data_IF_426498262407
#
_entry.id   IF_426498262407
#
_cell.length_a   1.000
_cell.length_b   1.000
_cell.length_c   1.000
_cell.angle_alpha   90.00
_cell.angle_beta   90.00
_cell.angle_gamma   90.00
#
_symmetry.space_group_name_H-M   'P 1'
#
loop_
_entity.id
_entity.type
_entity.pdbx_description
1 polymer ?
#
# COMPACT_ATOMS: atom_id res chain seq x y z
N UNK A 1 -18.73 12.30 -21.33
CA UNK A 1 -18.69 10.89 -22.03
C UNK A 1 -17.74 10.22 -21.99
N UNK A 2 -16.77 10.87 -22.58
CA UNK A 2 -15.18 10.07 -22.77
C UNK A 2 -14.47 10.14 -21.33
N UNK A 3 -14.20 11.19 -20.86
CA UNK A 3 -13.37 11.78 -19.53
C UNK A 3 -13.81 10.67 -18.18
N UNK A 4 -15.53 10.52 -18.74
CA UNK A 4 -15.79 9.56 -17.43
C UNK A 4 -15.87 8.48 -17.12
N UNK A 5 -15.45 7.84 -18.67
CA UNK A 5 -15.04 6.36 -18.95
C UNK A 5 -13.45 6.37 -18.55
N UNK A 6 -13.30 7.42 -18.85
CA UNK A 6 -11.35 7.01 -18.03
C UNK A 6 -11.23 7.48 -16.55
N UNK A 7 -12.52 8.12 -16.04
CA UNK A 7 -12.27 7.90 -14.38
C UNK A 7 -12.75 6.34 -13.43
N UNK A 8 -14.24 5.82 -14.74
CA UNK A 8 -14.51 4.95 -13.94
C UNK A 8 -13.30 3.45 -14.16
N UNK A 9 -12.24 3.39 -15.99
CA UNK A 9 -11.73 2.67 -15.92
C UNK A 9 -10.39 2.81 -15.01
N UNK A 10 -9.70 3.65 -14.98
CA UNK A 10 -8.49 3.71 -13.89
C UNK A 10 -9.03 3.66 -12.23
N UNK A 11 -10.16 3.76 -11.96
CA UNK A 11 -10.69 3.52 -10.78
C UNK A 11 -10.57 1.77 -10.57
N UNK A 12 -11.43 0.98 -11.74
CA UNK A 12 -11.37 -0.04 -11.51
C UNK A 12 -10.13 -1.06 -11.52
N UNK A 13 -9.23 -0.23 -12.57
CA UNK A 13 -7.63 -0.77 -12.78
C UNK A 13 -6.67 -0.39 -11.25
N UNK A 14 -7.23 0.52 -10.71
CA UNK A 14 -6.71 0.92 -9.52
C UNK A 14 -6.49 -0.14 -8.16
N UNK A 15 -8.53 -0.50 -7.94
CA UNK A 15 -8.64 -1.60 -7.29
C UNK A 15 -8.30 -3.01 -7.57
N UNK A 16 -8.19 -3.05 -8.61
CA UNK A 16 -7.10 -4.43 -8.93
C UNK A 16 -5.74 -4.55 -8.70
N UNK A 17 -5.31 -2.91 -8.85
CA UNK A 17 -3.57 -3.22 -8.48
C UNK A 17 -3.67 -2.74 -7.17
N UNK A 18 -4.13 -2.16 -6.40
CA UNK A 18 -4.45 -2.64 -4.75
C UNK A 18 -4.92 -3.80 -4.26
N UNK A 19 -5.53 -5.07 -4.47
CA UNK A 19 -5.66 -6.07 -4.52
C UNK A 19 -4.71 -6.88 -4.77
N UNK A 20 -3.78 -6.43 -5.64
CA UNK A 20 -2.79 -7.38 -5.80
C UNK A 20 -1.96 -7.30 -5.09
N UNK A 21 -1.15 -5.68 -4.70
CA UNK A 21 -0.51 -5.25 -3.57
C UNK A 21 -0.72 -5.88 -2.27
N UNK A 22 -1.96 -6.38 -1.96
CA UNK A 22 -2.92 -6.68 -0.63
C UNK A 22 -2.17 -8.19 -0.70
N UNK A 23 -2.43 -8.84 -1.71
CA UNK A 23 -1.98 -10.26 -1.98
C UNK A 23 -0.14 -10.06 -1.69
N UNK A 24 0.28 -9.88 -2.14
CA UNK A 24 1.90 -9.87 -2.86
C UNK A 24 2.02 -9.13 -0.60
N UNK A 25 1.74 -8.55 -0.12
CA UNK A 25 1.68 -8.08 1.10
C UNK A 25 1.98 -9.72 1.70
N UNK A 26 0.99 -10.10 1.48
CA UNK A 26 0.62 -11.22 2.62
C UNK A 26 1.35 -12.39 2.21
N UNK A 27 1.71 -12.76 0.92
CA UNK A 27 2.66 -13.21 0.11
C UNK A 27 4.42 -12.66 1.02
N UNK A 28 4.15 -12.13 1.28
CA UNK A 28 5.33 -10.99 1.45
C UNK A 28 6.75 -11.18 0.72
N UNK A 29 5.69 -10.57 -0.90
CA UNK A 29 6.59 -10.41 -1.94
C UNK A 29 6.73 -9.06 -2.14
N UNK A 30 8.23 -8.37 -1.57
CA UNK A 30 8.40 -7.21 -1.29
C UNK A 30 8.80 -6.24 -2.55
N UNK A 31 9.08 -7.34 -3.64
CA UNK A 31 9.84 -6.72 -4.85
C UNK A 31 8.46 -7.01 -6.07
N UNK A 32 7.55 -7.74 -5.73
CA UNK A 32 5.94 -7.25 -6.49
C UNK A 32 4.96 -5.83 -6.07
N UNK A 33 5.83 -5.84 -4.75
CA UNK A 33 5.06 -4.79 -3.91
C UNK A 33 5.52 -3.53 -4.11
N UNK A 34 6.96 -3.72 -4.47
CA UNK A 34 7.75 -2.09 -5.08
C UNK A 34 7.47 -1.41 -6.44
N UNK A 35 7.54 -2.93 -7.57
CA UNK A 35 7.50 -2.58 -8.90
C UNK A 35 5.54 -2.31 -8.63
N UNK A 36 4.35 -2.44 -7.46
CA UNK A 36 3.56 -1.84 -7.87
C UNK A 36 3.40 -0.50 -7.53
N UNK A 37 3.98 0.24 -6.70
CA UNK A 37 3.79 1.91 -6.29
C UNK A 37 4.45 2.62 -7.27
N UNK A 38 4.90 2.03 -8.54
CA UNK A 38 5.32 2.91 -9.44
C UNK A 38 3.52 3.03 -10.48
N UNK A 39 3.30 1.60 -10.75
CA UNK A 39 2.14 1.51 -11.54
C UNK A 39 0.77 2.23 -11.16
N UNK A 40 0.52 2.52 -9.43
CA UNK A 40 0.00 2.79 -8.44
C UNK A 40 -0.34 4.49 -8.36
N UNK A 41 0.82 4.83 -8.69
CA UNK A 41 1.45 6.35 -8.11
C UNK A 41 1.04 7.09 -9.97
N UNK A 42 0.98 6.27 -11.05
CA UNK A 42 0.95 6.83 -12.60
C UNK A 42 -0.46 6.53 -12.24
N UNK A 43 -1.39 5.32 -12.16
CA UNK A 43 -3.13 5.20 -12.11
C UNK A 43 -3.06 6.30 -10.95
N UNK A 44 -3.06 6.68 -10.01
CA UNK A 44 -3.80 8.05 -8.97
C UNK A 44 -3.55 9.28 -9.65
N UNK A 45 -2.47 9.68 -10.51
CA UNK A 45 -2.22 10.84 -10.92
C UNK A 45 -3.23 11.15 -12.26
N UNK A 46 -3.13 10.18 -13.10
CA UNK A 46 -4.45 9.64 -14.31
C UNK A 46 -5.83 9.83 -13.50
N UNK A 47 -6.11 9.59 -12.54
CA UNK A 47 -6.97 9.71 -11.61
C UNK A 47 -7.40 11.17 -11.29
N UNK A 48 -6.40 11.75 -10.80
CA UNK A 48 -6.53 12.99 -10.61
C UNK A 48 -6.57 14.13 -11.18
N UNK A 49 -6.27 13.98 -13.08
CA UNK A 49 -5.93 14.24 -13.67
C UNK A 49 -7.64 14.54 -13.91
N UNK A 50 -7.84 13.27 -14.71
CA UNK A 50 -9.36 13.01 -15.41
C UNK A 50 -10.48 13.89 -14.32
N UNK A 51 -10.15 13.65 -12.68
CA UNK A 51 -11.41 14.08 -11.90
C UNK A 51 -11.58 15.77 -11.79
N UNK A 52 -10.05 16.42 -12.21
CA UNK A 52 -10.06 18.01 -12.16
C UNK A 52 -10.66 18.23 -13.45
N UNK A 53 -10.68 17.76 -14.22
CA UNK A 53 -11.41 17.83 -15.98
C UNK A 53 -12.74 17.70 -16.01
N UNK A 54 -13.25 16.66 -14.95
CA UNK A 54 -14.37 16.06 -14.68
C UNK A 54 -15.22 17.42 -14.03
N UNK A 55 -14.91 18.19 -13.08
CA UNK A 55 -15.10 19.29 -11.99
C UNK A 55 -15.17 20.60 -12.86
N UNK A 56 -14.49 20.63 -13.21
CA UNK A 56 -14.11 21.87 -14.65
C UNK A 56 -15.58 21.65 -15.50
N UNK A 57 -16.12 20.64 -15.73
CA UNK A 57 -16.88 20.54 -17.02
C UNK A 57 -18.12 21.14 -16.50
N UNK A 58 -19.37 22.02 -17.21
CA UNK A 58 -20.27 22.91 -16.72
C UNK A 58 -21.68 22.51 -16.36
N UNK A 59 -21.73 21.23 -16.65
CA UNK A 59 -22.86 20.45 -16.00
C UNK A 59 -22.64 19.04 -15.68
N UNK A 60 -21.75 18.79 -14.10
CA UNK A 60 -21.31 17.33 -14.27
C UNK A 60 -22.24 16.61 -13.86
N UNK A 61 -22.97 15.62 -14.18
CA UNK A 61 -24.21 14.83 -14.06
C UNK A 61 -23.48 14.21 -12.17
N UNK A 62 -24.39 14.86 -11.39
CA UNK A 62 -24.59 14.71 -10.12
C UNK A 62 -24.70 13.22 -10.01
N UNK A 63 -25.05 12.09 -9.97
CA UNK A 63 -25.45 10.73 -9.59
C UNK A 63 -23.95 10.26 -10.12
N UNK A 64 -23.63 10.69 -11.44
CA UNK A 64 -22.23 9.62 -11.68
C UNK A 64 -21.50 10.59 -10.79
N UNK A 65 -21.24 11.67 -10.09
CA UNK A 65 -19.99 11.74 -9.80
C UNK A 65 -20.35 11.47 -7.87
N UNK A 66 -21.60 11.11 -7.86
CA UNK A 66 -21.79 10.14 -6.62
C UNK A 66 -21.14 8.99 -6.46
N UNK A 67 -21.33 8.35 -7.81
CA UNK A 67 -21.07 7.00 -8.07
C UNK A 67 -19.52 6.88 -8.18
N UNK A 68 -18.91 7.79 -8.76
CA UNK A 68 -17.48 8.18 -9.07
C UNK A 68 -16.98 8.48 -7.38
N UNK A 69 -17.04 9.13 -6.63
CA UNK A 69 -17.09 9.34 -5.71
C UNK A 69 -16.74 7.64 -4.69
N UNK A 70 -17.99 7.27 -4.67
CA UNK A 70 -17.79 6.11 -4.49
C UNK A 70 -16.84 5.36 -4.44
N UNK A 71 -16.28 4.94 -5.67
CA UNK A 71 -15.58 4.26 -6.48
C UNK A 71 -14.55 4.68 -6.07
N UNK A 72 -13.93 6.09 -5.58
CA UNK A 72 -12.62 6.94 -4.88
C UNK A 72 -12.37 6.55 -3.37
N UNK A 73 -13.72 6.46 -2.88
CA UNK A 73 -13.57 5.92 -1.31
C UNK A 73 -13.19 4.55 -1.00
N UNK A 74 -13.82 3.44 -1.56
CA UNK A 74 -13.82 2.34 -1.63
C UNK A 74 -11.80 2.15 -2.36
N UNK A 75 -11.15 2.49 -3.22
CA UNK A 75 -9.83 2.62 -3.39
C UNK A 75 -8.93 3.09 -2.57
N UNK A 76 -9.52 4.13 -1.40
CA UNK A 76 -8.70 4.77 -0.35
C UNK A 76 -8.45 3.35 0.89
N UNK A 77 -10.13 3.22 0.62
CA UNK A 77 -10.26 2.52 1.94
C UNK A 77 -8.91 0.89 2.03
N UNK A 78 -9.11 0.51 0.53
CA UNK A 78 -8.13 -0.74 0.19
C UNK A 78 -6.41 0.03 0.16
N UNK A 79 -6.24 0.95 -0.45
CA UNK A 79 -5.04 1.70 0.40
C UNK A 79 -4.85 1.70 1.68
N UNK A 80 -5.42 2.28 2.38
CA UNK A 80 -5.26 2.53 3.60
C UNK A 80 -5.05 0.75 4.36
N UNK A 81 -5.72 -0.21 4.04
CA UNK A 81 -5.75 -1.76 4.59
C UNK A 81 -4.29 -1.90 4.25
N UNK A 82 -3.56 -1.92 2.80
CA UNK A 82 -2.07 -2.24 2.26
C UNK A 82 -1.04 -1.48 3.36
N UNK A 83 -1.42 -0.30 3.51
CA UNK A 83 -0.42 0.99 4.69
C UNK A 83 -0.50 0.26 5.37
N UNK A 84 -1.72 -0.30 6.20
CA UNK A 84 -2.05 -0.98 7.53
C UNK A 84 -0.99 -2.81 7.98
N UNK A 85 -1.19 -2.63 6.34
CA UNK A 85 -0.63 -4.60 6.16
C UNK A 85 0.94 -4.08 6.36
N UNK A 86 1.55 -2.81 5.85
CA UNK A 86 3.00 -3.45 5.22
C UNK A 86 3.39 -2.36 6.60
N UNK A 87 2.79 -1.46 7.56
CA UNK A 87 3.26 -1.71 8.82
C UNK A 87 3.64 -2.07 9.91
N UNK A 88 2.61 -3.03 9.81
CA UNK A 88 2.58 -4.03 10.84
C UNK A 88 3.53 -5.00 10.43
N UNK A 89 3.93 -5.12 9.10
CA UNK A 89 4.84 -6.04 8.53
C UNK A 89 6.27 -5.96 9.11
N UNK A 90 6.87 -4.23 9.11
CA UNK A 90 7.84 -4.09 9.35
C UNK A 90 7.45 -4.06 10.92
N UNK A 91 7.23 -4.03 11.62
CA UNK A 91 7.00 -3.71 13.30
C UNK A 91 7.60 -5.29 13.60
N UNK A 92 6.57 -6.28 12.69
CA UNK A 92 7.17 -7.71 13.11
C UNK A 92 8.68 -8.20 12.43
N UNK A 93 9.25 -7.39 11.75
CA UNK A 93 10.31 -7.43 11.23
C UNK A 93 11.26 -7.18 11.97
N UNK A 94 10.98 -5.71 12.86
CA UNK A 94 11.92 -5.28 13.57
C UNK A 94 11.93 -5.38 14.72
N UNK A 95 10.95 -6.37 15.24
CA UNK A 95 10.61 -6.86 16.81
C UNK A 95 11.35 -8.20 16.47
N UNK A 96 11.67 -9.00 15.40
CA UNK A 96 12.13 -10.24 15.18
C UNK A 96 13.68 -10.15 15.34
N UNK A 97 14.20 -9.13 14.61
CA UNK A 97 15.71 -8.75 14.39
C UNK A 97 16.28 -7.71 15.70
N UNK A 98 15.37 -7.40 16.52
CA UNK A 98 15.63 -7.02 17.88
C UNK A 98 15.29 -7.98 18.90
N UNK A 99 14.82 -9.18 18.41
CA UNK A 99 14.85 -10.54 19.39
C UNK A 99 15.79 -11.32 19.25
N UNK A 100 16.28 -11.54 17.64
CA UNK A 100 17.26 -12.29 17.72
C UNK A 100 18.68 -11.06 17.80
N UNK A 101 18.74 -9.96 17.99
CA UNK A 101 19.93 -9.13 18.13
C UNK A 101 20.31 -9.15 19.94
N UNK A 102 19.13 -9.20 20.38
CA UNK A 102 18.91 -9.36 22.15
C UNK A 102 19.17 -10.85 22.42
N UNK A 103 19.11 -11.57 21.81
CA UNK A 103 19.17 -13.10 22.41
C UNK A 103 21.11 -13.44 21.68
N UNK A 104 21.44 -12.65 21.07
CA UNK A 104 22.80 -13.15 20.57
C UNK A 104 23.96 -12.28 21.46
N UNK A 105 23.28 -11.41 22.07
CA UNK A 105 23.84 -10.53 23.05
C UNK A 105 24.02 -10.93 24.22
N UNK A 106 23.03 -11.51 24.42
CA UNK A 106 22.95 -12.24 26.07
C UNK A 106 23.35 -13.66 25.91
N UNK A 107 23.95 -14.30 24.76
CA UNK A 107 24.42 -15.52 24.61
C UNK A 107 26.13 -15.12 24.46
N UNK A 108 26.56 -13.82 23.89
CA UNK A 108 27.81 -13.84 23.96
C UNK A 108 28.34 -13.46 25.10
N UNK A 109 27.59 -12.62 26.02
CA UNK A 109 27.49 -12.42 27.08
C UNK A 109 28.32 -13.29 27.85
N UNK A 110 27.22 -14.41 28.05
CA UNK A 110 27.42 -15.59 28.64
C UNK A 110 28.75 -16.52 28.63
N UNK A 111 28.83 -16.49 26.54
CA UNK A 111 30.50 -16.71 26.52
C UNK A 111 31.89 -16.50 27.60
N UNK A 112 31.31 -14.81 27.25
CA UNK A 112 32.43 -13.72 28.00
C UNK A 112 32.57 -14.21 29.28
N UNK A 113 31.67 -14.14 29.84
CA UNK A 113 31.93 -14.39 31.40
C UNK A 113 32.15 -15.58 31.57
N UNK A 114 31.84 -16.97 30.94
CA UNK A 114 32.44 -18.42 31.13
C UNK A 114 33.85 -18.53 30.57
N UNK A 115 34.27 -17.76 29.50
CA UNK A 115 35.84 -17.32 29.47
C UNK A 115 36.78 -16.75 30.40
N UNK A 116 36.19 -16.06 31.19
CA UNK A 116 36.98 -15.71 32.23
C UNK A 116 37.21 -16.22 33.64
N UNK A 117 36.69 -17.43 33.48
CA UNK A 117 36.99 -18.47 34.58
C UNK A 117 37.85 -19.22 34.50
N UNK A 118 39.16 -19.09 33.45
CA UNK A 118 40.64 -19.94 33.52
C UNK A 118 41.56 -18.95 33.83
#
# INVERSE_FOLDING_TARGET
>A
MEQLNQVSEASSRLSEILNREFNALETKDFEEVEGIQDIKFALMQELHEAWAHLKQASDPNRQLMEELTGKLEICKEQHLRNSLLLNKQMEITRNLLNAITKKSNVTASVYDKLGKMN
#
